data_IF_383207738793
#
_entry.id   IF_383207738793
#
_cell.length_a   1.000
_cell.length_b   1.000
_cell.length_c   1.000
_cell.angle_alpha   90.00
_cell.angle_beta   90.00
_cell.angle_gamma   90.00
#
_symmetry.space_group_name_H-M   'P 1'
#
loop_
_entity.id
_entity.type
_entity.pdbx_description
1 polymer ?
#
# COMPACT_ATOMS: atom_id res chain seq x y z
N UNK A 1 6.96 16.85 -11.28
CA UNK A 1 6.41 14.95 -11.25
C UNK A 1 6.54 14.90 -12.42
N UNK A 2 6.83 13.43 -12.99
CA UNK A 2 6.89 13.15 -14.56
C UNK A 2 6.04 11.93 -15.01
N UNK A 3 5.53 11.31 -13.58
CA UNK A 3 4.39 10.56 -13.84
C UNK A 3 3.24 11.24 -14.55
N UNK A 4 2.97 9.93 -15.63
CA UNK A 4 1.54 10.55 -16.46
C UNK A 4 0.29 9.47 -16.16
N UNK A 5 -0.88 10.34 -15.83
CA UNK A 5 -1.74 9.38 -15.03
C UNK A 5 -2.62 9.11 -16.10
N UNK A 6 -3.46 7.92 -16.17
CA UNK A 6 -4.46 7.77 -16.96
C UNK A 6 -5.27 7.33 -16.43
N UNK A 7 -6.88 7.96 -16.63
CA UNK A 7 -8.13 7.61 -15.96
C UNK A 7 -8.62 6.11 -16.40
N UNK A 8 -8.86 5.21 -15.15
CA UNK A 8 -9.46 4.10 -15.84
C UNK A 8 -10.88 3.45 -15.00
N UNK A 9 -11.67 2.97 -16.07
CA UNK A 9 -12.96 2.65 -14.72
C UNK A 9 -13.34 1.45 -13.76
N UNK A 10 -12.28 0.66 -13.59
CA UNK A 10 -11.94 -0.79 -12.65
C UNK A 10 -10.64 -0.87 -12.20
N UNK A 11 -10.34 -1.44 -11.28
CA UNK A 11 -9.05 -2.18 -10.83
C UNK A 11 -8.93 -3.45 -11.37
N UNK A 12 -8.06 -3.70 -12.14
CA UNK A 12 -7.49 -5.46 -12.96
C UNK A 12 -7.77 -6.27 -12.12
N UNK A 13 -7.13 -6.38 -10.55
CA UNK A 13 -7.05 -7.16 -9.31
C UNK A 13 -7.84 -7.02 -8.07
N UNK A 14 -9.26 -6.49 -7.91
CA UNK A 14 -9.77 -6.43 -7.23
C UNK A 14 -9.41 -7.30 -5.87
N UNK A 15 -9.04 -8.28 -5.81
CA UNK A 15 -9.13 -9.61 -5.12
C UNK A 15 -7.82 -9.11 -4.05
N UNK A 16 -7.10 -8.80 -4.44
CA UNK A 16 -5.91 -8.39 -3.68
C UNK A 16 -5.71 -7.33 -2.99
N UNK A 17 -6.51 -5.91 -3.52
CA UNK A 17 -6.65 -4.83 -2.97
C UNK A 17 -8.01 -4.47 -3.12
N UNK A 18 -9.11 -4.81 -1.76
CA UNK A 18 -10.12 -4.48 -1.38
C UNK A 18 -10.22 -2.84 -1.26
N UNK A 19 -10.39 -1.93 -2.26
CA UNK A 19 -10.87 -0.60 -1.69
C UNK A 19 -12.67 -0.71 -2.31
N UNK A 20 -13.00 0.07 -1.50
CA UNK A 20 -14.27 0.62 -1.73
C UNK A 20 -14.71 2.16 -1.56
N UNK A 21 -15.75 2.46 -1.81
CA UNK A 21 -16.45 3.67 -2.36
C UNK A 21 -15.06 4.85 -3.28
N UNK A 22 -15.01 4.01 -4.62
CA UNK A 22 -13.72 4.79 -4.99
C UNK A 22 -14.57 5.76 -6.28
N UNK A 23 -13.97 7.21 -6.48
CA UNK A 23 -14.93 7.77 -7.14
C UNK A 23 -14.11 8.34 -9.07
N UNK A 24 -12.48 7.50 -8.42
CA UNK A 24 -11.80 8.04 -9.54
C UNK A 24 -11.04 6.81 -9.30
N UNK A 25 -10.14 6.42 -10.31
CA UNK A 25 -9.13 5.71 -10.41
C UNK A 25 -8.13 6.00 -11.38
N UNK A 26 -6.69 6.30 -11.06
CA UNK A 26 -5.45 6.83 -11.53
C UNK A 26 -4.73 5.52 -11.85
N UNK A 27 -3.87 5.64 -12.88
CA UNK A 27 -3.28 4.56 -13.48
C UNK A 27 -1.66 5.10 -13.76
N UNK A 28 -0.76 4.94 -13.80
CA UNK A 28 0.43 5.54 -14.48
C UNK A 28 1.76 4.21 -14.23
N UNK A 29 2.47 4.21 -15.69
CA UNK A 29 3.40 3.20 -15.62
C UNK A 29 4.50 3.28 -14.58
N UNK A 30 5.78 2.74 -14.05
CA UNK A 30 6.49 3.18 -13.54
C UNK A 30 7.90 2.99 -14.25
N UNK A 31 8.37 3.58 -14.08
CA UNK A 31 9.85 3.98 -14.98
C UNK A 31 10.84 2.39 -15.05
N UNK A 32 11.64 2.29 -15.66
CA UNK A 32 13.05 1.09 -15.24
C UNK A 32 13.81 1.41 -14.36
N UNK A 33 13.97 3.15 -14.10
CA UNK A 33 14.84 3.77 -13.43
C UNK A 33 14.38 4.18 -11.72
N UNK A 34 15.14 3.28 -10.58
CA UNK A 34 14.43 3.45 -9.48
C UNK A 34 14.35 4.78 -8.93
N UNK A 35 15.38 5.33 -8.76
CA UNK A 35 15.27 6.55 -8.70
C UNK A 35 14.72 7.55 -8.79
N UNK A 36 14.30 8.26 -10.43
CA UNK A 36 13.50 8.14 -10.89
C UNK A 36 11.64 7.85 -10.24
N UNK A 37 11.47 6.56 -9.98
CA UNK A 37 10.43 6.29 -9.97
C UNK A 37 10.00 7.06 -8.15
N UNK A 38 11.31 7.08 -7.40
CA UNK A 38 11.60 6.80 -6.10
C UNK A 38 11.24 8.90 -5.57
N UNK A 39 11.56 9.76 -6.41
CA UNK A 39 11.93 10.90 -6.80
C UNK A 39 10.26 11.51 -6.97
N UNK A 40 9.57 10.39 -7.90
CA UNK A 40 8.04 10.73 -8.15
C UNK A 40 7.16 10.44 -7.20
N UNK A 41 7.15 9.54 -6.36
CA UNK A 41 6.73 9.01 -5.59
C UNK A 41 6.73 9.98 -4.52
N UNK A 42 7.81 10.38 -4.06
CA UNK A 42 8.32 11.31 -2.65
C UNK A 42 7.24 13.23 -3.06
N UNK A 43 7.50 13.10 -4.38
CA UNK A 43 6.67 14.53 -4.73
C UNK A 43 4.88 14.06 -4.77
N UNK A 44 4.65 13.14 -5.17
CA UNK A 44 3.59 12.95 -4.78
C UNK A 44 2.61 12.62 -3.70
N UNK A 45 3.68 11.89 -2.83
CA UNK A 45 3.33 11.57 -1.50
C UNK A 45 3.65 12.04 -0.45
N UNK A 46 4.56 12.90 -0.31
CA UNK A 46 4.89 13.53 0.76
C UNK A 46 4.41 14.42 1.88
N UNK A 47 3.79 15.27 1.31
CA UNK A 47 2.73 16.00 2.16
C UNK A 47 0.97 15.60 2.48
N UNK A 48 0.68 14.18 1.41
CA UNK A 48 -0.32 13.72 1.48
C UNK A 48 -0.46 12.21 2.62
N UNK A 49 0.25 11.61 2.90
CA UNK A 49 0.56 10.58 3.83
C UNK A 49 0.18 10.02 4.90
N UNK A 50 -0.93 9.26 4.88
CA UNK A 50 -1.58 9.20 6.33
C UNK A 50 -1.59 8.04 6.60
N UNK A 51 -1.86 6.96 5.86
CA UNK A 51 -1.36 5.82 6.24
C UNK A 51 -0.60 4.43 5.80
N UNK A 52 0.50 3.65 6.32
CA UNK A 52 1.28 2.79 5.30
C UNK A 52 0.48 1.56 6.30
N UNK A 53 0.51 0.57 4.91
CA UNK A 53 0.26 -1.03 5.18
C UNK A 53 1.33 -1.83 4.76
N UNK A 54 2.17 -2.83 4.97
CA UNK A 54 3.04 -3.75 4.70
C UNK A 54 2.27 -5.16 4.87
N UNK A 55 2.73 -5.84 4.16
CA UNK A 55 2.41 -7.50 4.41
C UNK A 55 3.83 -7.86 4.57
N UNK A 56 4.02 -8.69 5.46
CA UNK A 56 5.33 -9.82 5.53
C UNK A 56 5.11 -10.96 5.84
N UNK A 57 6.19 -11.36 5.66
CA UNK A 57 6.81 -13.22 5.88
C UNK A 57 6.57 -13.22 7.39
N UNK A 58 6.41 -13.91 8.14
CA UNK A 58 6.97 -14.51 9.56
C UNK A 58 8.84 -13.72 9.59
N UNK A 59 9.30 -14.45 8.48
CA UNK A 59 10.74 -14.43 8.66
C UNK A 59 11.18 -12.89 8.81
N UNK A 60 10.45 -12.16 7.91
CA UNK A 60 11.01 -10.77 8.05
C UNK A 60 10.29 -9.77 9.38
N UNK A 61 9.09 -10.41 9.71
CA UNK A 61 8.15 -9.33 10.83
C UNK A 61 9.44 -9.14 11.80
N UNK A 62 10.89 -9.97 12.24
CA UNK A 62 11.50 -9.73 13.29
C UNK A 62 12.18 -8.43 12.79
N UNK A 63 13.03 -8.46 11.49
CA UNK A 63 13.77 -7.85 10.75
C UNK A 63 12.70 -6.28 11.00
N UNK A 64 11.86 -5.88 10.10
CA UNK A 64 10.99 -5.02 10.23
C UNK A 64 10.48 -4.55 11.35
N UNK A 65 10.57 -4.77 12.61
CA UNK A 65 10.36 -4.95 13.89
C UNK A 65 11.34 -3.89 14.09
N UNK A 66 12.60 -4.35 14.27
CA UNK A 66 13.57 -3.62 14.87
C UNK A 66 14.04 -2.30 14.24
N UNK A 67 13.98 -2.11 13.54
CA UNK A 67 13.91 -1.07 11.95
C UNK A 67 13.31 0.01 12.66
N UNK A 68 11.74 -0.71 12.71
CA UNK A 68 10.61 0.74 12.70
C UNK A 68 10.91 0.93 14.16
N UNK A 69 10.86 -0.11 15.39
CA UNK A 69 11.76 0.44 16.48
C UNK A 69 12.71 1.23 16.79
N UNK A 70 13.70 1.26 15.62
CA UNK A 70 14.86 1.94 15.90
C UNK A 70 14.43 3.78 15.40
N UNK A 71 13.20 3.47 14.24
CA UNK A 71 12.84 5.19 14.00
C UNK A 71 12.19 5.52 14.55
N UNK A 72 11.64 5.18 15.65
CA UNK A 72 10.33 5.41 16.61
C UNK A 72 9.08 5.58 16.05
N UNK A 73 8.75 4.78 14.65
CA UNK A 73 7.96 4.68 13.70
C UNK A 73 6.71 4.26 14.75
N UNK A 74 5.46 4.70 15.14
CA UNK A 74 4.18 4.08 15.27
C UNK A 74 3.56 3.28 14.29
N UNK A 75 3.14 1.78 15.36
CA UNK A 75 2.34 0.60 14.19
C UNK A 75 1.70 -0.17 15.18
N UNK A 76 0.51 -0.85 14.03
CA UNK A 76 0.16 -1.99 15.01
C UNK A 76 0.40 -3.10 14.06
N UNK A 77 0.28 -4.09 14.79
CA UNK A 77 0.54 -6.00 13.79
C UNK A 77 -0.46 -6.70 14.48
N UNK A 78 -0.72 -6.67 13.01
CA UNK A 78 -1.83 -7.84 13.09
C UNK A 78 -1.42 -9.30 12.45
N UNK A 79 -1.67 -10.33 13.42
CA UNK A 79 -0.60 -11.94 13.35
C UNK A 79 -1.97 -12.80 12.89
N UNK A 80 -2.11 -12.75 11.80
CA UNK A 80 -3.17 -13.87 11.17
C UNK A 80 -2.76 -15.24 11.07
N UNK A 81 -1.15 -15.04 11.23
CA UNK A 81 -0.63 -17.05 10.98
C UNK A 81 0.45 -16.60 9.93
N UNK A 82 1.39 -17.62 9.30
CA UNK A 82 2.47 -18.45 8.78
C UNK A 82 3.00 -16.80 7.94
N UNK A 83 2.15 -16.20 6.62
CA UNK A 83 1.99 -15.35 5.72
C UNK A 83 1.16 -14.56 5.41
N UNK A 84 0.78 -14.28 6.71
CA UNK A 84 -0.13 -12.85 7.14
C UNK A 84 -0.17 -12.31 8.22
N UNK A 85 1.19 -11.67 8.25
CA UNK A 85 1.64 -10.54 8.98
C UNK A 85 1.30 -9.10 8.57
N UNK A 86 0.28 -8.38 8.99
CA UNK A 86 0.24 -6.96 8.49
C UNK A 86 0.89 -6.14 9.61
N UNK A 87 1.51 -4.83 9.21
CA UNK A 87 2.16 -3.90 9.52
C UNK A 87 0.97 -2.59 9.49
N UNK A 88 0.98 -1.99 10.03
CA UNK A 88 -0.28 -1.09 9.90
C UNK A 88 0.44 0.00 10.74
N UNK A 89 0.38 1.34 9.67
CA UNK A 89 1.55 2.61 10.18
C UNK A 89 0.18 3.77 10.11
N UNK A 90 -0.37 4.22 11.56
CA UNK A 90 -1.36 4.60 11.97
C UNK A 90 -1.25 6.38 11.69
N UNK A 91 0.50 6.70 12.09
CA UNK A 91 1.15 7.81 12.22
C UNK A 91 2.76 7.86 12.19
N UNK A 92 2.77 8.32 10.40
CA UNK A 92 3.95 8.69 9.77
C UNK A 92 4.74 9.63 10.47
N UNK A 93 6.03 9.70 11.18
CA UNK A 93 6.65 10.91 11.45
C UNK A 93 7.28 11.75 10.51
N UNK A 94 6.92 13.00 10.24
CA UNK A 94 7.56 13.66 8.60
C UNK A 94 8.87 13.32 8.54
N UNK A 95 9.74 13.35 8.99
CA UNK A 95 11.44 12.97 9.26
C UNK A 95 11.33 11.68 8.63
N UNK A 96 10.44 10.62 8.60
CA UNK A 96 10.35 9.31 8.13
C UNK A 96 9.78 9.19 6.84
N UNK A 97 9.11 10.13 6.50
CA UNK A 97 7.69 10.00 5.09
C UNK A 97 8.26 9.28 4.36
N UNK A 98 9.96 10.12 3.79
CA UNK A 98 11.07 9.38 2.74
C UNK A 98 11.27 8.19 2.61
N UNK A 99 11.51 7.55 3.96
CA UNK A 99 11.83 6.01 4.06
C UNK A 99 10.45 5.48 3.86
N UNK A 100 9.36 5.73 4.66
CA UNK A 100 8.07 4.79 4.12
C UNK A 100 7.70 5.00 2.63
N UNK A 101 8.04 6.14 1.88
CA UNK A 101 7.57 5.97 0.52
C UNK A 101 8.78 5.09 -0.48
N UNK A 102 10.18 5.13 0.21
CA UNK A 102 10.99 4.10 -0.38
C UNK A 102 11.06 2.90 0.35
N UNK A 103 10.30 2.28 1.15
CA UNK A 103 9.91 0.90 1.75
C UNK A 103 8.41 0.10 1.32
N UNK A 104 7.87 1.09 0.54
CA UNK A 104 6.41 1.23 -0.08
C UNK A 104 7.17 0.44 -1.82
N UNK A 105 7.68 1.60 -2.30
CA UNK A 105 8.03 1.25 -3.77
C UNK A 105 9.16 0.05 -3.40
N UNK A 106 10.20 -0.07 -2.53
CA UNK A 106 11.10 -1.51 -2.89
C UNK A 106 10.33 -2.64 -2.26
N UNK A 107 9.13 -2.61 -1.29
CA UNK A 107 8.38 -3.87 -1.00
C UNK A 107 7.63 -4.23 -2.20
N UNK A 108 7.08 -3.44 -2.62
CA UNK A 108 5.75 -3.53 -3.56
C UNK A 108 6.76 -4.31 -5.32
N UNK A 109 7.93 -3.60 -5.47
CA UNK A 109 8.90 -4.61 -6.82
C UNK A 109 8.75 -5.89 -6.61
N UNK A 110 9.19 -5.91 -5.57
CA UNK A 110 9.50 -7.32 -4.90
C UNK A 110 8.17 -8.50 -4.78
N UNK A 111 6.91 -8.01 -5.34
CA UNK A 111 5.96 -8.57 -5.57
C UNK A 111 5.06 -8.82 -4.33
N UNK A 112 5.13 -7.97 -3.14
CA UNK A 112 4.91 -8.17 -2.02
C UNK A 112 4.33 -6.91 -1.92
N UNK A 113 2.44 -7.15 -0.84
CA UNK A 113 1.53 -6.37 -0.77
C UNK A 113 1.99 -5.02 0.19
N UNK A 114 2.05 -3.91 -0.66
CA UNK A 114 2.19 -2.37 0.17
C UNK A 114 1.14 -1.47 -0.19
N UNK A 115 0.71 -0.45 0.79
CA UNK A 115 -0.50 0.19 0.53
C UNK A 115 -0.08 1.48 1.24
N UNK A 116 -0.24 2.36 0.72
CA UNK A 116 -0.69 3.59 0.89
C UNK A 116 -1.65 4.38 1.09
N UNK A 117 -2.39 5.13 2.37
CA UNK A 117 -3.78 5.65 2.51
C UNK A 117 -3.08 7.34 2.14
N UNK A 118 -3.87 8.18 1.32
CA UNK A 118 -3.36 9.78 0.99
C UNK A 118 -4.91 10.29 1.84
N UNK A 119 -4.29 11.49 1.94
CA UNK A 119 -5.48 12.69 2.60
C UNK A 119 -6.10 12.27 4.19
N UNK A 120 -7.33 11.86 3.77
CA UNK A 120 -7.89 11.90 5.22
C UNK A 120 -7.81 9.94 5.61
N UNK A 121 -7.66 10.06 7.04
CA UNK A 121 -7.59 8.74 7.52
C UNK A 121 -8.15 7.82 7.38
N UNK A 122 -8.15 6.53 6.61
CA UNK A 122 -9.46 5.62 6.49
C UNK A 122 -9.05 4.59 7.22
N UNK A 123 -10.53 3.80 7.67
CA UNK A 123 -10.51 2.56 8.40
C UNK A 123 -9.63 0.88 7.39
N UNK A 124 -9.07 0.38 8.03
CA UNK A 124 -8.56 -0.88 7.13
C UNK A 124 -9.43 -2.06 8.12
N UNK A 125 -9.69 -2.93 7.30
CA UNK A 125 -10.70 -3.91 8.48
C UNK A 125 -9.42 -5.44 7.12
N UNK A 126 -9.23 -6.04 7.92
CA UNK A 126 -8.34 -7.42 7.45
C UNK A 126 -9.47 -8.76 7.46
N UNK A 127 -9.81 -9.17 6.52
CA UNK A 127 -10.83 -10.04 5.64
C UNK A 127 -10.19 -11.14 5.17
N UNK A 128 -10.61 -12.19 5.90
CA UNK A 128 -10.49 -13.55 4.95
C UNK A 128 -10.68 -13.73 3.88
N UNK A 129 -10.10 -14.45 3.09
CA UNK A 129 -10.84 -14.96 1.23
C UNK A 129 -10.26 -16.40 1.54
N UNK A 130 -11.94 -16.59 1.21
CA UNK A 130 -11.57 -18.05 0.57
C UNK A 130 -11.23 -18.48 -0.54
N UNK A 131 -10.31 -19.55 0.07
CA UNK A 131 -9.23 -20.50 -0.39
C UNK A 131 -9.78 -21.96 -0.69
N UNK A 132 -9.25 -22.42 -1.72
CA UNK A 132 -9.30 -24.11 -1.89
C UNK A 132 -8.97 -24.47 -0.37
N UNK A 133 -9.25 -26.12 -0.57
CA UNK A 133 -8.65 -26.42 0.93
C UNK A 133 -7.42 -26.90 0.40
N UNK A 134 -6.82 -26.73 -0.63
CA UNK A 134 -5.29 -27.49 -1.30
C UNK A 134 -4.72 -26.31 -1.20
N UNK A 135 -5.10 -24.92 -1.53
CA UNK A 135 -4.38 -24.06 -1.28
C UNK A 135 -4.96 -23.26 0.25
N UNK A 136 -5.43 -23.47 1.04
CA UNK A 136 -5.02 -23.38 2.78
C UNK A 136 -4.15 -24.28 3.30
N UNK A 137 -4.12 -25.51 2.59
CA UNK A 137 -2.82 -26.57 3.05
C UNK A 137 -1.48 -25.58 2.87
N UNK A 138 -1.26 -25.44 2.03
CA UNK A 138 -0.08 -24.75 1.15
C UNK A 138 0.50 -23.67 1.45
N UNK A 139 -0.52 -22.65 1.94
CA UNK A 139 -0.21 -20.88 1.84
C UNK A 139 -0.68 -20.32 3.47
N UNK A 140 -1.40 -21.85 3.77
CA UNK A 140 -2.62 -20.98 5.25
C UNK A 140 -3.68 -20.17 5.17
N UNK A 141 -4.44 -20.22 5.50
CA UNK A 141 -5.68 -19.01 5.25
C UNK A 141 -5.08 -17.89 5.17
N UNK A 142 -5.90 -17.11 4.13
CA UNK A 142 -5.16 -15.69 3.47
C UNK A 142 -6.30 -14.72 3.49
N UNK A 143 -5.78 -13.36 4.19
CA UNK A 143 -6.47 -12.15 4.56
C UNK A 143 -5.57 -11.36 2.98
N UNK A 144 -6.93 -9.93 3.24
CA UNK A 144 -6.68 -9.11 2.20
C UNK A 144 -6.87 -7.91 3.25
N UNK A 145 -6.47 -6.95 3.05
CA UNK A 145 -7.00 -5.60 3.13
C UNK A 145 -8.22 -4.90 3.09
N UNK A 146 -9.18 -4.53 3.45
CA UNK A 146 -10.27 -4.18 3.30
C UNK A 146 -10.36 -2.78 3.66
N UNK A 147 -10.28 -1.50 2.24
CA UNK A 147 -10.50 -0.10 2.82
C UNK A 147 -11.20 0.55 2.59
N UNK A 148 -12.10 1.21 3.08
CA UNK A 148 -12.87 2.13 2.73
C UNK A 148 -12.84 3.69 2.53
N UNK A 149 -12.63 4.30 1.26
CA UNK A 149 -12.41 5.29 1.00
C UNK A 149 -13.86 6.61 1.60
N UNK A 150 -13.13 7.72 2.22
CA UNK A 150 -13.55 8.66 2.87
C UNK A 150 -13.57 9.97 1.87
N UNK A 151 -14.86 11.22 1.88
CA UNK A 151 -14.27 11.74 1.15
C UNK A 151 -12.65 12.69 1.16
N UNK A 152 -11.85 12.85 0.60
CA UNK A 152 -10.84 13.51 0.60
C UNK A 152 -9.69 12.48 0.89
N UNK A 153 -10.06 11.00 0.40
CA UNK A 153 -8.81 10.38 0.83
C UNK A 153 -8.97 9.32 -0.12
N UNK A 154 -7.24 9.12 -0.14
CA UNK A 154 -6.90 7.79 -1.67
C UNK A 154 -5.99 6.96 -1.03
N UNK A 155 -6.02 5.41 -2.04
CA UNK A 155 -5.29 4.90 -1.73
C UNK A 155 -3.97 4.48 -3.14
N UNK A 156 -2.69 4.36 -2.61
CA UNK A 156 -2.21 4.11 -3.82
C UNK A 156 -1.44 2.69 -3.47
N UNK A 157 -1.68 1.77 -4.73
CA UNK A 157 -0.46 0.56 -4.52
C UNK A 157 0.10 0.14 -6.13
N UNK A 158 0.74 -0.53 -6.03
CA UNK A 158 1.64 -1.18 -7.06
C UNK A 158 1.48 -2.50 -7.32
N UNK A 159 0.82 -2.69 -8.65
CA UNK A 159 0.33 -3.92 -8.96
C UNK A 159 1.38 -4.94 -9.47
N UNK A 160 1.10 -6.38 -9.37
CA UNK A 160 1.92 -7.42 -9.48
C UNK A 160 2.68 -7.39 -10.35
N UNK A 161 4.31 -7.61 -10.65
CA UNK A 161 5.52 -7.12 -11.57
C UNK A 161 5.87 -5.81 -11.52
N UNK A 162 5.61 -5.16 -10.56
CA UNK A 162 6.67 -3.87 -10.06
C UNK A 162 6.06 -2.57 -11.26
N UNK A 163 5.50 -2.96 -12.29
CA UNK A 163 5.15 -1.95 -13.22
C UNK A 163 4.26 -0.61 -13.47
N UNK A 164 3.15 -1.14 -12.91
CA UNK A 164 2.05 -0.12 -12.68
C UNK A 164 1.64 0.66 -11.03
N UNK A 165 1.36 1.79 -11.05
CA UNK A 165 0.98 2.69 -9.88
C UNK A 165 -0.17 2.60 -10.17
N UNK A 166 -1.08 2.25 -9.38
CA UNK A 166 -2.83 2.63 -9.48
C UNK A 166 -2.69 3.40 -8.32
N UNK A 167 -3.73 3.98 -8.08
CA UNK A 167 -4.34 5.00 -7.29
C UNK A 167 -5.37 5.08 -7.64
N UNK A 168 -6.70 4.26 -6.41
CA UNK A 168 -8.27 4.35 -6.14
C UNK A 168 -8.18 5.56 -5.13
N UNK A 169 -8.56 6.70 -5.86
CA UNK A 169 -9.30 8.06 -4.95
C UNK A 169 -10.61 8.19 -5.05
N UNK A 170 -11.33 8.51 -3.56
CA UNK A 170 -12.66 9.32 -3.41
C UNK A 170 -12.49 10.94 -3.40
N UNK A 171 -12.45 11.53 -4.66
CA UNK A 171 -12.69 12.89 -4.04
C UNK A 171 -11.42 13.53 -3.69
N UNK A 172 -9.94 12.76 -3.91
CA UNK A 172 -8.81 13.48 -3.32
C UNK A 172 -8.60 13.57 -4.98
N UNK A 173 -7.87 14.76 -5.03
CA UNK A 173 -6.99 15.52 -6.88
C UNK A 173 -5.74 14.66 -6.81
N UNK A 174 -5.15 13.94 -7.57
CA UNK A 174 -4.16 13.06 -7.57
C UNK A 174 -3.16 14.59 -8.25
N UNK A 175 -3.78 14.86 -9.43
CA UNK A 175 -3.19 15.66 -10.77
C UNK A 175 -2.72 16.65 -9.98
N UNK A 176 -3.76 17.30 -9.21
CA UNK A 176 -2.81 18.65 -8.70
C UNK A 176 -1.79 18.66 -8.66
N UNK A 177 -0.88 18.76 -8.97
CA UNK A 177 0.16 19.93 -8.42
C UNK A 177 0.51 20.88 -8.18
#
# INVERSE_FOLDING_TARGET
>A
MDFTFEKVQHIEDENIYRVSNVTDIYETDLFDDYNRNVDNLILLFHERINQFIVHVDKSEGKNLKEELDSKNISYTVFDLGRKNIFFVFDSIPRTEVSYIIKMFYGVSIENALAIISLGNSVGIKLEKINQSKFMECLTGECFVPQIKLVPSSACAFIQYDGALLTIASNNLDICAT
#
